data_IF_286866806273
#
_entry.id   IF_286866806273
#
_cell.length_a   1.000
_cell.length_b   1.000
_cell.length_c   1.000
_cell.angle_alpha   90.00
_cell.angle_beta   90.00
_cell.angle_gamma   90.00
#
_symmetry.space_group_name_H-M   'P 1'
#
loop_
_entity.id
_entity.type
_entity.pdbx_description
1 polymer ?
#
# COMPACT_ATOMS: atom_id res chain seq x y z
N UNK A 1 26.21 -34.31 -63.86
CA UNK A 1 26.62 -35.01 -62.43
C UNK A 1 26.32 -33.32 -62.01
N UNK A 2 25.26 -32.30 -61.45
CA UNK A 2 25.52 -30.95 -61.43
C UNK A 2 24.18 -30.08 -60.92
N UNK A 3 23.36 -31.33 -60.80
CA UNK A 3 22.32 -30.86 -60.14
C UNK A 3 21.79 -31.03 -58.69
N UNK A 4 22.51 -32.26 -58.39
CA UNK A 4 22.19 -32.31 -56.65
C UNK A 4 22.74 -31.39 -55.76
N UNK A 5 23.84 -30.83 -55.83
CA UNK A 5 24.61 -29.82 -55.13
C UNK A 5 23.74 -28.22 -54.82
N UNK A 6 22.71 -28.10 -55.59
CA UNK A 6 22.22 -26.93 -55.83
C UNK A 6 20.65 -26.94 -54.44
N UNK A 7 20.23 -27.79 -54.29
CA UNK A 7 19.07 -28.11 -53.45
C UNK A 7 19.45 -28.31 -52.38
N UNK A 8 20.62 -28.91 -51.57
CA UNK A 8 21.26 -29.19 -50.29
C UNK A 8 21.65 -27.68 -49.53
N UNK A 9 22.21 -26.62 -50.68
CA UNK A 9 22.34 -25.06 -49.96
C UNK A 9 21.19 -24.69 -49.56
N UNK A 10 19.95 -24.64 -50.88
CA UNK A 10 18.71 -23.88 -50.08
C UNK A 10 18.39 -24.31 -49.12
N UNK A 11 18.21 -25.72 -48.72
CA UNK A 11 17.48 -26.17 -47.75
C UNK A 11 18.23 -25.59 -46.22
N UNK A 12 19.82 -25.63 -46.60
CA UNK A 12 20.58 -24.99 -45.09
C UNK A 12 20.27 -23.63 -44.64
N UNK A 13 20.48 -22.92 -45.84
CA UNK A 13 19.93 -21.11 -45.73
C UNK A 13 18.74 -21.35 -45.22
N UNK A 14 17.55 -21.69 -45.53
CA UNK A 14 16.06 -22.08 -44.82
C UNK A 14 16.06 -22.32 -43.61
N UNK A 15 16.85 -23.18 -43.37
CA UNK A 15 16.94 -23.81 -41.87
C UNK A 15 17.46 -22.34 -40.36
N UNK A 16 18.44 -22.41 -41.45
CA UNK A 16 19.23 -20.72 -40.25
C UNK A 16 18.30 -20.12 -40.21
N UNK A 17 17.70 -19.50 -41.52
CA UNK A 17 16.57 -18.35 -41.16
C UNK A 17 15.04 -19.12 -40.65
N UNK A 18 14.89 -20.11 -40.03
CA UNK A 18 13.68 -20.83 -39.28
C UNK A 18 14.39 -20.78 -38.28
N UNK A 19 15.54 -21.02 -37.72
CA UNK A 19 15.43 -20.99 -36.41
C UNK A 19 16.00 -19.90 -35.97
N UNK A 20 16.82 -18.39 -36.60
CA UNK A 20 17.03 -17.18 -36.60
C UNK A 20 15.55 -16.45 -35.97
N UNK A 21 14.37 -17.07 -36.85
CA UNK A 21 13.09 -16.04 -36.66
C UNK A 21 12.33 -16.88 -35.59
N UNK A 22 12.67 -18.58 -35.39
CA UNK A 22 12.25 -19.23 -33.73
C UNK A 22 13.16 -18.54 -32.29
N UNK A 23 14.34 -18.15 -32.61
CA UNK A 23 15.37 -17.38 -31.88
C UNK A 23 14.91 -16.49 -31.34
N UNK A 24 14.39 -15.51 -32.35
CA UNK A 24 13.69 -13.98 -32.23
C UNK A 24 12.24 -13.91 -31.48
N UNK A 25 11.44 -15.24 -31.45
CA UNK A 25 10.27 -14.93 -31.35
C UNK A 25 10.67 -15.82 -30.03
N UNK A 26 11.40 -17.18 -29.22
CA UNK A 26 11.37 -16.94 -28.12
C UNK A 26 12.43 -15.81 -27.32
N UNK A 27 13.14 -14.73 -27.86
CA UNK A 27 13.46 -13.78 -26.99
C UNK A 27 12.33 -12.75 -26.80
N UNK A 28 11.38 -12.77 -27.69
CA UNK A 28 10.29 -11.76 -27.41
C UNK A 28 9.06 -12.32 -26.35
N UNK A 29 9.06 -13.54 -26.32
CA UNK A 29 8.33 -14.04 -24.72
C UNK A 29 9.27 -14.46 -23.95
N UNK A 30 10.69 -13.85 -23.52
CA UNK A 30 11.13 -13.51 -22.16
C UNK A 30 10.28 -12.73 -21.53
N UNK A 31 10.18 -13.63 -20.34
CA UNK A 31 9.36 -11.81 -19.66
C UNK A 31 10.22 -10.93 -19.34
N UNK A 32 10.54 -9.72 -19.63
CA UNK A 32 11.04 -8.77 -19.54
C UNK A 32 10.72 -8.13 -17.62
N UNK A 33 11.68 -7.55 -17.21
CA UNK A 33 11.75 -7.38 -15.69
C UNK A 33 10.93 -6.20 -15.83
N UNK A 34 9.52 -5.79 -15.61
CA UNK A 34 9.10 -4.78 -15.89
C UNK A 34 8.92 -3.95 -14.30
N UNK A 35 10.01 -3.06 -13.85
CA UNK A 35 10.36 -2.44 -13.04
C UNK A 35 8.69 -1.96 -12.52
N UNK A 36 8.05 -2.21 -11.83
CA UNK A 36 7.02 -1.83 -11.44
C UNK A 36 7.32 -0.65 -10.36
N UNK A 37 7.77 1.30 -10.87
CA UNK A 37 7.59 1.92 -9.62
C UNK A 37 6.83 1.84 -8.92
N UNK A 38 6.40 0.87 -7.89
CA UNK A 38 5.75 1.05 -6.90
C UNK A 38 6.18 2.31 -5.86
N UNK A 39 4.75 2.81 -6.18
CA UNK A 39 4.96 4.55 -5.13
C UNK A 39 4.39 3.49 -3.91
N UNK A 40 5.36 3.51 -3.11
CA UNK A 40 5.46 2.86 -1.57
C UNK A 40 4.11 3.89 -0.68
N UNK A 41 3.26 3.75 -0.08
CA UNK A 41 2.17 4.43 0.69
C UNK A 41 2.97 4.40 1.87
N UNK A 42 3.12 5.94 2.28
CA UNK A 42 3.30 5.97 3.73
C UNK A 42 2.80 5.23 4.75
N UNK A 43 3.28 5.20 5.81
CA UNK A 43 2.51 3.96 6.70
C UNK A 43 2.40 4.71 8.48
N UNK A 44 1.72 5.24 9.50
CA UNK A 44 1.72 5.04 10.62
C UNK A 44 1.40 3.76 11.44
N UNK A 45 1.69 3.34 12.64
CA UNK A 45 1.79 2.47 13.28
C UNK A 45 1.60 3.16 14.79
N UNK A 46 0.50 3.04 15.42
CA UNK A 46 0.40 3.49 16.54
C UNK A 46 0.29 2.15 17.66
N UNK A 47 0.68 2.00 18.57
CA UNK A 47 0.70 0.86 19.50
C UNK A 47 0.90 1.37 20.41
N UNK A 48 -0.30 0.90 21.43
CA UNK A 48 -0.46 0.76 22.67
C UNK A 48 0.65 0.11 23.78
N UNK A 49 1.39 0.56 23.88
CA UNK A 49 2.64 -0.20 25.26
C UNK A 49 2.39 -0.01 26.51
N UNK A 50 1.52 0.59 27.03
CA UNK A 50 0.65 0.48 28.81
C UNK A 50 -0.21 1.74 28.62
N UNK A 51 -0.63 1.52 30.20
CA UNK A 51 -1.83 2.79 30.38
C UNK A 51 -1.31 4.19 30.08
N UNK A 52 -2.16 4.11 29.43
CA UNK A 52 -2.42 6.18 28.35
C UNK A 52 -0.74 6.22 27.72
N UNK A 53 -0.18 5.52 27.17
CA UNK A 53 1.00 5.50 26.62
C UNK A 53 1.13 4.62 25.03
N UNK A 54 1.39 5.36 24.08
CA UNK A 54 1.18 4.99 23.40
C UNK A 54 3.00 4.95 22.00
N UNK A 55 3.60 3.88 21.33
CA UNK A 55 4.67 4.41 20.57
C UNK A 55 4.04 4.52 19.04
N UNK A 56 4.28 5.58 18.28
CA UNK A 56 3.94 6.11 17.24
C UNK A 56 5.32 5.96 16.31
N UNK A 57 5.19 5.06 15.46
CA UNK A 57 6.17 4.56 13.97
C UNK A 57 5.50 5.39 13.10
N UNK A 58 6.06 6.90 12.53
CA UNK A 58 5.73 7.15 10.83
C UNK A 58 7.06 6.81 10.49
N UNK A 59 6.39 5.81 8.88
CA UNK A 59 7.98 5.72 7.97
C UNK A 59 7.13 6.50 6.96
N UNK A 60 7.66 7.47 6.57
CA UNK A 60 7.94 8.26 5.27
C UNK A 60 8.74 8.02 4.40
N UNK A 61 8.45 7.52 3.10
CA UNK A 61 8.77 6.59 2.27
C UNK A 61 9.80 7.85 1.26
N UNK A 62 11.12 7.27 0.81
CA UNK A 62 11.98 8.46 0.07
C UNK A 62 11.87 7.51 -1.71
N UNK A 63 11.39 8.98 -2.47
CA UNK A 63 11.13 9.00 -3.97
C UNK A 63 12.07 9.23 -4.44
N UNK A 64 13.28 8.95 -5.63
CA UNK A 64 14.08 9.34 -6.21
C UNK A 64 14.68 10.38 -4.94
N UNK A 65 15.48 10.04 -3.48
CA UNK A 65 16.08 10.53 -3.25
C UNK A 65 15.35 11.41 -2.36
N UNK A 66 14.12 11.59 -2.68
CA UNK A 66 13.40 12.88 -1.91
C UNK A 66 13.10 12.53 -0.91
N UNK A 67 12.66 12.88 0.75
CA UNK A 67 11.78 12.62 1.66
C UNK A 67 10.31 12.87 1.38
N UNK A 68 9.25 11.97 1.37
CA UNK A 68 7.98 12.22 1.02
C UNK A 68 7.75 13.35 1.88
N UNK A 69 6.63 14.62 1.05
CA UNK A 69 6.39 15.56 1.82
C UNK A 69 5.36 15.79 2.88
N UNK A 70 4.78 14.47 2.70
CA UNK A 70 3.90 14.30 3.97
C UNK A 70 4.39 14.60 5.54
N UNK A 71 3.71 15.17 6.19
CA UNK A 71 4.27 14.99 7.39
C UNK A 71 3.24 14.57 8.52
N UNK A 72 3.14 13.98 9.47
CA UNK A 72 2.37 13.26 10.35
C UNK A 72 2.33 14.45 11.85
N UNK A 73 1.00 15.02 11.61
CA UNK A 73 0.86 16.23 12.83
C UNK A 73 -0.39 14.86 13.71
N UNK A 74 0.32 15.25 14.89
CA UNK A 74 -0.87 14.55 16.42
C UNK A 74 -1.96 16.09 16.58
N UNK A 75 -2.54 15.36 17.03
CA UNK A 75 -3.39 15.96 18.42
C UNK A 75 -2.69 16.85 19.78
N UNK A 76 -2.87 18.26 19.80
CA UNK A 76 -2.29 18.85 20.33
C UNK A 76 -2.55 18.36 22.08
N UNK A 77 -2.94 17.88 22.18
CA UNK A 77 -3.53 17.29 23.50
C UNK A 77 -2.61 16.15 24.22
N UNK A 78 -1.74 15.58 23.32
CA UNK A 78 -1.32 14.61 23.09
C UNK A 78 0.57 14.68 23.82
N UNK A 79 0.99 14.76 24.37
CA UNK A 79 2.43 15.04 24.89
C UNK A 79 3.28 14.13 24.97
N UNK A 80 4.37 14.10 24.12
CA UNK A 80 5.07 13.31 23.49
C UNK A 80 6.35 13.28 24.90
N UNK A 81 6.82 12.12 25.44
CA UNK A 81 7.73 11.44 26.40
C UNK A 81 9.08 11.17 25.59
N UNK A 82 9.53 11.94 26.25
CA UNK A 82 11.18 11.30 26.24
C UNK A 82 12.02 12.11 24.41
N UNK A 83 12.23 11.98 24.01
CA UNK A 83 13.11 12.10 22.16
C UNK A 83 12.76 11.48 21.55
N UNK A 84 12.14 11.84 20.53
CA UNK A 84 11.71 11.30 19.10
C UNK A 84 12.98 10.95 18.75
N UNK A 85 12.92 9.66 18.02
CA UNK A 85 13.82 8.80 17.08
C UNK A 85 13.44 8.95 15.30
N UNK A 86 14.99 9.79 14.67
CA UNK A 86 14.70 9.61 13.92
C UNK A 86 15.64 8.55 13.08
N UNK A 87 15.47 7.88 12.38
CA UNK A 87 16.19 6.78 11.29
C UNK A 87 16.03 6.72 9.59
N UNK A 88 17.04 7.04 9.03
CA UNK A 88 17.23 7.57 8.41
C UNK A 88 17.89 6.17 6.93
N UNK A 89 16.86 4.89 6.32
CA UNK A 89 17.08 4.08 5.25
C UNK A 89 17.08 4.29 4.21
N UNK A 90 17.49 3.43 3.19
CA UNK A 90 17.60 3.66 1.79
C UNK A 90 16.12 3.75 1.21
N UNK A 91 14.85 3.43 1.54
CA UNK A 91 13.57 3.34 0.98
C UNK A 91 12.78 4.31 1.95
N UNK A 92 12.90 4.89 3.30
CA UNK A 92 12.26 5.24 4.13
C UNK A 92 13.10 6.22 5.26
N UNK A 93 12.08 6.90 5.96
CA UNK A 93 12.53 7.74 6.90
C UNK A 93 11.76 7.22 7.85
N UNK A 94 11.79 6.62 9.12
CA UNK A 94 11.28 6.11 9.99
C UNK A 94 11.23 7.44 11.42
N UNK A 95 10.51 7.13 11.91
CA UNK A 95 10.25 8.23 12.95
C UNK A 95 9.61 7.79 13.91
N UNK A 96 10.05 7.85 14.91
CA UNK A 96 9.17 7.02 16.48
C UNK A 96 9.29 8.08 17.43
N UNK A 97 8.41 8.03 17.89
CA UNK A 97 8.21 8.61 19.55
C UNK A 97 7.24 8.10 20.59
N UNK A 98 6.82 8.08 21.79
CA UNK A 98 6.22 7.58 22.57
C UNK A 98 5.70 9.01 23.07
N UNK A 99 4.22 8.70 23.20
CA UNK A 99 3.13 9.71 23.37
C UNK A 99 2.13 9.49 24.79
N UNK A 100 1.90 10.52 25.41
CA UNK A 100 1.04 9.86 26.42
C UNK A 100 -0.50 11.01 25.72
N UNK A 101 -2.22 10.36 26.26
CA UNK A 101 -3.25 11.33 25.70
C UNK A 101 -3.71 11.59 27.15
N UNK A 102 -2.91 11.66 28.32
CA UNK A 102 -3.49 12.38 29.49
C UNK A 102 -4.97 11.95 29.76
N UNK A 103 -4.81 10.50 29.75
CA UNK A 103 -6.02 9.23 29.52
C UNK A 103 -7.58 9.18 29.26
N UNK A 104 -7.78 10.71 28.07
CA UNK A 104 -8.36 10.23 27.17
C UNK A 104 -8.67 9.13 26.02
N UNK A 105 -7.73 8.50 26.10
CA UNK A 105 -7.49 7.80 25.23
C UNK A 105 -7.01 8.20 23.48
N UNK A 106 -6.98 7.82 22.65
CA UNK A 106 -7.24 7.64 21.08
C UNK A 106 -8.26 8.06 20.39
N UNK A 107 -9.27 7.08 21.00
CA UNK A 107 -10.20 7.64 20.34
C UNK A 107 -11.01 9.10 20.22
N UNK A 108 -11.82 8.77 18.95
CA UNK A 108 -12.08 10.30 18.49
C UNK A 108 -10.78 11.48 18.07
N UNK A 109 -9.65 11.20 18.02
CA UNK A 109 -8.26 11.94 18.03
C UNK A 109 -8.08 11.98 16.42
N UNK A 110 -8.06 13.07 16.20
CA UNK A 110 -7.80 13.53 14.66
C UNK A 110 -6.31 13.52 14.24
N UNK A 111 -5.65 12.53 13.61
CA UNK A 111 -4.44 12.72 12.94
C UNK A 111 -4.47 13.47 11.23
N UNK A 112 -3.38 14.82 10.88
CA UNK A 112 -3.76 15.00 10.43
C UNK A 112 -2.17 14.76 9.20
N UNK A 113 -1.98 14.85 8.50
CA UNK A 113 -0.86 14.53 7.22
C UNK A 113 -0.94 15.84 6.10
N UNK A 114 -0.49 17.46 6.66
CA UNK A 114 0.15 18.25 5.45
C UNK A 114 1.23 18.08 4.71
N UNK A 115 1.17 18.24 3.10
CA UNK A 115 1.75 17.73 2.16
C UNK A 115 1.11 16.45 1.49
N UNK A 116 0.39 15.80 2.12
CA UNK A 116 -0.21 14.47 1.46
C UNK A 116 -0.73 14.57 0.24
N UNK A 117 -1.83 15.86 0.03
CA UNK A 117 -2.38 16.77 -0.85
C UNK A 117 -1.50 17.40 -1.81
N UNK A 118 -0.18 16.94 -2.02
CA UNK A 118 0.70 17.23 -3.14
C UNK A 118 1.19 15.74 -3.96
N UNK A 119 0.73 14.87 -2.57
CA UNK A 119 1.23 13.32 -3.53
C UNK A 119 -0.22 12.73 -3.94
N UNK A 120 0.48 10.94 -5.15
CA UNK A 120 -0.96 10.35 -4.99
C UNK A 120 -0.68 9.50 -4.67
N UNK A 121 -0.15 9.17 -3.54
CA UNK A 121 0.38 8.04 -2.77
C UNK A 121 -0.95 8.05 -1.24
N UNK A 122 -1.22 6.98 -0.54
CA UNK A 122 -2.31 6.77 0.30
C UNK A 122 -1.23 6.93 1.34
N UNK A 123 -1.81 6.86 3.02
CA UNK A 123 -1.18 6.73 4.13
C UNK A 123 -2.08 5.73 4.65
N UNK A 124 -1.41 4.79 5.18
CA UNK A 124 -2.21 3.54 6.11
C UNK A 124 -2.09 3.99 7.44
N UNK A 125 -2.62 4.24 8.25
CA UNK A 125 -3.00 4.17 9.69
C UNK A 125 -3.34 3.10 10.37
N UNK A 126 -2.21 2.18 10.85
CA UNK A 126 -2.81 1.20 11.70
C UNK A 126 -2.59 1.35 13.21
N UNK A 127 -3.46 1.23 14.23
CA UNK A 127 -4.03 1.07 15.31
C UNK A 127 -3.77 -0.27 16.30
N UNK A 128 -2.58 -0.71 17.04
CA UNK A 128 -2.84 -2.07 17.58
C UNK A 128 -3.06 -1.46 18.97
N UNK A 129 -4.06 -2.32 19.93
CA UNK A 129 -4.31 -2.17 21.11
C UNK A 129 -4.04 -2.96 22.21
N UNK A 130 -3.82 -2.73 23.19
CA UNK A 130 -3.40 -3.48 24.72
C UNK A 130 -4.19 -5.19 24.56
N UNK A 131 -5.21 -5.06 24.46
CA UNK A 131 -6.00 -6.18 23.98
C UNK A 131 -6.66 -6.76 22.98
N UNK A 132 -5.23 -6.61 22.50
CA UNK A 132 -5.06 -7.38 20.35
C UNK A 132 -5.67 -6.88 19.52
N UNK A 133 -6.94 -5.79 19.38
CA UNK A 133 -7.75 -5.36 18.38
C UNK A 133 -6.73 -4.45 17.74
N UNK A 134 -7.34 -4.46 16.83
CA UNK A 134 -6.46 -3.58 15.62
C UNK A 134 -7.67 -2.88 14.42
N UNK A 135 -7.16 -1.79 14.39
CA UNK A 135 -7.71 -0.97 13.36
C UNK A 135 -7.39 -0.27 12.31
N UNK A 136 -7.47 0.02 10.69
CA UNK A 136 -6.69 0.35 9.97
C UNK A 136 -7.75 1.26 9.28
N UNK A 137 -7.15 2.41 9.17
CA UNK A 137 -7.84 3.65 8.46
C UNK A 137 -6.73 3.97 7.00
N UNK A 138 -6.87 4.18 5.87
CA UNK A 138 -6.74 5.22 4.96
C UNK A 138 -6.82 6.48 4.85
N UNK A 139 -5.88 7.23 4.94
CA UNK A 139 -5.98 8.41 4.33
C UNK A 139 -5.46 8.42 3.07
N UNK A 140 -6.02 9.55 2.27
CA UNK A 140 -6.12 9.71 1.02
C UNK A 140 -5.40 11.29 0.57
N UNK A 141 -4.77 11.43 -0.09
CA UNK A 141 -4.54 12.66 -0.61
C UNK A 141 -5.61 13.91 -0.68
N UNK A 142 -6.70 13.80 -0.88
CA UNK A 142 -7.66 14.31 -1.08
C UNK A 142 -8.59 14.54 -0.01
N UNK A 143 -8.24 13.93 0.84
CA UNK A 143 -8.76 14.12 2.65
C UNK A 143 -7.46 13.68 3.39
N UNK A 144 -6.62 14.63 3.57
CA UNK A 144 -5.16 14.29 4.27
C UNK A 144 -5.10 14.20 6.37
N UNK A 145 -6.30 13.79 6.45
CA UNK A 145 -6.62 13.36 7.90
C UNK A 145 -7.53 12.52 8.16
N UNK A 146 -7.53 11.80 9.21
CA UNK A 146 -8.17 10.93 9.52
C UNK A 146 -9.02 10.91 11.04
N UNK A 147 -9.58 10.35 11.53
CA UNK A 147 -10.59 10.20 12.86
C UNK A 147 -9.98 8.71 13.49
N UNK A 148 -9.30 8.58 14.34
CA UNK A 148 -8.97 7.58 15.27
C UNK A 148 -10.48 6.75 15.64
N UNK A 149 -10.89 5.72 15.16
CA UNK A 149 -12.07 5.16 15.41
C UNK A 149 -11.78 3.73 16.17
N UNK A 150 -12.20 3.29 17.56
CA UNK A 150 -12.24 1.71 17.41
C UNK A 150 -12.64 1.03 16.40
N UNK A 151 -12.55 -0.22 16.34
CA UNK A 151 -13.19 -1.31 15.51
C UNK A 151 -14.52 -1.54 15.62
N UNK A 152 -15.49 -1.21 14.35
CA UNK A 152 -16.84 -1.39 14.81
C UNK A 152 -16.79 -2.55 15.20
N UNK A 153 -17.61 -3.26 15.73
CA UNK A 153 -17.71 -4.60 16.12
C UNK A 153 -18.17 -5.39 14.94
N UNK A 154 -17.84 -6.85 14.66
CA UNK A 154 -18.00 -7.65 13.28
C UNK A 154 -19.52 -7.95 13.45
N UNK A 155 -20.22 -7.74 14.05
CA UNK A 155 -21.61 -7.48 14.13
C UNK A 155 -22.35 -6.49 13.13
N UNK A 156 -22.20 -5.53 13.23
CA UNK A 156 -22.45 -4.48 12.89
C UNK A 156 -21.78 -4.16 11.41
N UNK A 157 -20.82 -4.21 10.97
CA UNK A 157 -20.09 -4.73 9.76
C UNK A 157 -20.74 -5.85 9.23
N UNK A 158 -20.87 -7.13 9.87
CA UNK A 158 -21.90 -8.19 9.03
C UNK A 158 -23.25 -8.15 8.69
N UNK A 159 -23.46 -7.20 9.30
CA UNK A 159 -25.37 -7.03 8.91
C UNK A 159 -25.16 -5.80 7.52
N UNK A 160 -24.53 -5.15 7.72
CA UNK A 160 -24.35 -3.88 6.58
C UNK A 160 -23.83 -4.92 5.44
N UNK A 161 -22.89 -6.05 5.60
CA UNK A 161 -22.59 -6.36 4.45
C UNK A 161 -23.89 -7.68 4.12
N UNK A 162 -24.38 -7.93 4.66
CA UNK A 162 -25.59 -8.86 4.53
C UNK A 162 -27.10 -8.36 3.78
N UNK A 163 -27.40 -6.76 4.35
CA UNK A 163 -28.44 -6.07 3.87
C UNK A 163 -27.49 -5.64 2.54
N UNK A 164 -26.68 -4.90 1.74
CA UNK A 164 -25.48 -4.40 1.12
C UNK A 164 -26.00 -5.83 -0.05
N UNK A 165 -25.50 -7.09 0.37
CA UNK A 165 -25.64 -8.39 -0.33
C UNK A 165 -27.27 -8.08 -0.83
N UNK A 166 -27.45 -8.64 0.26
CA UNK A 166 -29.63 -8.80 -0.25
C UNK A 166 -30.43 -7.60 -1.08
N UNK A 167 -30.15 -6.70 -1.00
CA UNK A 167 -30.43 -5.56 -1.94
C UNK A 167 -29.78 -5.78 -2.91
N UNK A 168 -28.24 -5.65 -3.35
CA UNK A 168 -27.76 -5.84 -4.48
C UNK A 168 -28.39 -7.35 -5.31
N UNK A 169 -29.05 -8.51 -4.87
CA UNK A 169 -29.66 -9.91 -5.45
C UNK A 169 -31.03 -9.10 -5.12
N UNK A 170 -31.90 -8.46 -4.65
CA UNK A 170 -33.05 -8.27 -4.92
C UNK A 170 -33.23 -7.08 -6.20
N UNK A 171 -32.39 -6.03 -5.90
CA UNK A 171 -32.31 -5.22 -7.19
C UNK A 171 -31.80 -5.25 -8.64
N UNK A 172 -31.08 -6.42 -8.55
CA UNK A 172 -29.77 -7.00 -9.37
C UNK A 172 -30.73 -7.95 -10.77
N UNK A 173 -31.85 -7.85 -10.53
CA UNK A 173 -32.76 -8.43 -11.08
C UNK A 173 -32.52 -8.87 -13.01
N UNK A 174 -31.81 -8.43 -13.06
CA UNK A 174 -30.80 -8.28 -14.40
C UNK A 174 -30.00 -9.42 -14.32
N UNK A 175 -29.11 -9.88 -13.34
CA UNK A 175 -28.31 -11.21 -13.24
C UNK A 175 -28.77 -12.19 -13.16
N UNK A 176 -30.15 -12.42 -12.48
CA UNK A 176 -31.13 -14.04 -12.59
C UNK A 176 -31.71 -14.24 -13.76
N UNK A 177 -31.60 -13.79 -14.82
CA UNK A 177 -32.39 -13.65 -15.89
C UNK A 177 -31.20 -14.43 -17.26
N UNK A 178 -30.39 -14.60 -16.17
CA UNK A 178 -29.16 -15.13 -18.12
C UNK A 178 -28.95 -17.14 -17.36
#
# INVERSE_FOLDING_TARGET
MKVHLTLESDRTISMHRLFYLLAVMFCLWLPQPVSSHESQPGSVEIEEIGADRFRITWRAPIYYGKPHPARLELPDQWQTLGQPTERRRASDIVFERIVTTNQQGIDGSILRFPGLESTITDVYVRVKRADGSQATHVVRPTKPWTELRGERPWHETSWEYLFLGFNHILLGVDHLLF
#
